data_IF_711935236254
#
_entry.id   IF_711935236254
#
_cell.length_a   1.000
_cell.length_b   1.000
_cell.length_c   1.000
_cell.angle_alpha   90.00
_cell.angle_beta   90.00
_cell.angle_gamma   90.00
#
_symmetry.space_group_name_H-M   'P 1'
#
loop_
_entity.id
_entity.type
_entity.pdbx_description
1 polymer ?
#
# COMPACT_ATOMS: atom_id res chain seq x y z
N UNK A 1 20.01 -23.54 -20.59
CA UNK A 1 19.79 -23.67 -19.09
C UNK A 1 18.75 -24.12 -18.77
N UNK A 2 18.90 -25.28 -17.52
CA UNK A 2 17.58 -25.65 -17.32
C UNK A 2 17.25 -24.89 -15.59
N UNK A 3 15.87 -24.88 -15.88
CA UNK A 3 15.49 -23.55 -15.04
C UNK A 3 14.53 -24.87 -13.75
N UNK A 4 14.71 -25.05 -12.63
CA UNK A 4 14.00 -25.86 -11.43
C UNK A 4 12.78 -25.14 -11.25
N UNK A 5 11.93 -25.41 -10.28
CA UNK A 5 10.95 -24.78 -9.99
C UNK A 5 10.32 -25.90 -9.01
N UNK A 6 10.66 -25.66 -7.48
CA UNK A 6 10.54 -26.60 -6.33
C UNK A 6 9.60 -25.87 -5.90
N UNK A 7 8.56 -26.68 -4.89
CA UNK A 7 8.02 -26.04 -3.33
C UNK A 7 9.06 -25.82 -2.36
N UNK A 8 8.82 -24.68 -1.73
CA UNK A 8 9.39 -24.38 -0.39
C UNK A 8 9.07 -25.86 0.51
N UNK A 9 9.61 -26.21 1.09
CA UNK A 9 9.28 -26.99 2.38
C UNK A 9 9.99 -27.52 3.31
N UNK A 10 11.33 -26.59 3.26
CA UNK A 10 12.20 -26.60 4.26
C UNK A 10 12.57 -24.94 5.02
N UNK A 11 13.02 -25.00 6.16
CA UNK A 11 13.58 -23.23 6.64
C UNK A 11 14.43 -22.35 5.33
N UNK A 12 15.32 -23.64 5.21
CA UNK A 12 16.54 -22.54 4.00
C UNK A 12 15.47 -22.26 2.44
N UNK A 13 14.56 -23.01 2.25
CA UNK A 13 13.70 -22.51 1.31
C UNK A 13 12.87 -21.86 1.55
N UNK A 14 12.08 -21.40 2.55
CA UNK A 14 11.78 -20.32 2.81
C UNK A 14 12.63 -18.75 3.00
N UNK A 15 13.63 -18.81 3.65
CA UNK A 15 14.32 -17.94 3.98
C UNK A 15 14.87 -17.29 2.52
N UNK A 16 15.30 -18.44 1.38
CA UNK A 16 15.49 -18.06 0.03
C UNK A 16 14.57 -17.10 -0.73
N UNK A 17 13.54 -17.81 -0.52
CA UNK A 17 12.22 -17.11 -0.51
C UNK A 17 11.57 -15.61 -0.24
N UNK A 18 11.77 -15.54 0.75
CA UNK A 18 11.95 -14.31 1.50
C UNK A 18 13.55 -13.25 1.14
N UNK A 19 14.13 -13.66 1.08
CA UNK A 19 15.11 -12.60 0.34
C UNK A 19 14.75 -12.43 -0.85
N UNK A 20 14.90 -13.43 -2.09
CA UNK A 20 14.08 -12.46 -3.16
C UNK A 20 12.76 -11.45 -2.93
N UNK A 21 12.01 -12.16 -2.28
CA UNK A 21 11.17 -11.11 -2.05
C UNK A 21 11.38 -10.13 -1.60
N UNK A 22 12.26 -9.80 -0.33
CA UNK A 22 12.75 -8.56 0.13
C UNK A 22 13.82 -7.79 -1.15
N UNK A 23 14.47 -8.26 -1.45
CA UNK A 23 14.98 -7.89 -3.19
C UNK A 23 14.37 -7.39 -4.09
N UNK A 24 13.21 -7.81 -4.00
CA UNK A 24 11.96 -7.38 -5.35
C UNK A 24 10.77 -6.39 -4.48
N UNK A 25 10.93 -6.20 -3.11
CA UNK A 25 9.84 -5.44 -2.61
C UNK A 25 10.69 -4.38 -1.38
N UNK A 26 11.81 -3.99 -1.34
CA UNK A 26 12.77 -3.45 -0.56
C UNK A 26 11.91 -2.79 1.10
N UNK A 27 10.82 -2.52 0.50
CA UNK A 27 10.39 -1.25 1.53
C UNK A 27 8.90 -1.95 1.91
N UNK A 28 8.64 -3.25 1.37
CA UNK A 28 6.79 -4.47 2.47
C UNK A 28 7.85 -4.93 3.26
N UNK A 29 7.24 -5.08 4.71
CA UNK A 29 7.48 -6.05 5.97
C UNK A 29 7.31 -7.52 5.02
N UNK A 30 8.13 -8.42 5.09
CA UNK A 30 7.98 -9.69 5.05
C UNK A 30 8.16 -10.64 5.83
N UNK A 31 7.18 -11.59 6.01
CA UNK A 31 6.86 -12.60 6.60
C UNK A 31 8.16 -13.25 7.44
N UNK A 32 8.50 -13.60 8.72
CA UNK A 32 9.98 -14.34 9.11
C UNK A 32 9.44 -16.07 8.86
N UNK A 33 10.36 -16.94 8.58
CA UNK A 33 10.40 -18.13 8.75
C UNK A 33 9.20 -18.24 8.89
N UNK A 34 9.05 -18.13 10.47
CA UNK A 34 8.54 -19.33 11.38
C UNK A 34 6.75 -18.95 10.85
N UNK A 35 6.54 -17.16 10.43
CA UNK A 35 5.17 -17.17 10.31
C UNK A 35 4.98 -17.73 8.55
N UNK A 36 5.46 -17.80 7.87
CA UNK A 36 5.69 -18.19 6.51
C UNK A 36 5.12 -19.81 6.83
N UNK A 37 5.78 -20.65 7.69
CA UNK A 37 5.26 -21.92 8.10
C UNK A 37 4.26 -22.09 8.72
N UNK A 38 4.40 -21.51 9.28
CA UNK A 38 2.73 -21.27 10.36
C UNK A 38 1.38 -21.08 9.20
N UNK A 39 1.69 -20.06 8.50
CA UNK A 39 0.74 -19.63 7.06
C UNK A 39 0.46 -21.06 6.12
N UNK A 40 1.47 -22.46 6.23
CA UNK A 40 1.48 -23.29 4.89
C UNK A 40 0.13 -24.08 5.01
N UNK A 41 -1.01 -23.93 4.18
CA UNK A 41 -2.36 -24.83 4.01
C UNK A 41 -1.88 -25.57 2.61
N UNK A 42 -2.89 -26.47 2.05
CA UNK A 42 -3.03 -27.18 0.81
C UNK A 42 -3.53 -26.22 -0.13
N UNK A 43 -4.25 -24.84 0.48
CA UNK A 43 -4.38 -24.04 -0.46
C UNK A 43 -3.21 -23.15 -0.80
N UNK A 44 -2.25 -23.15 -0.18
CA UNK A 44 -0.88 -22.34 -0.11
C UNK A 44 -0.34 -23.02 -0.95
N UNK A 45 0.40 -22.27 -2.28
CA UNK A 45 2.02 -22.74 -2.54
C UNK A 45 3.42 -21.66 -2.69
N UNK A 46 4.35 -21.59 -2.13
CA UNK A 46 5.15 -21.10 -2.08
C UNK A 46 6.42 -22.19 -3.01
N UNK A 47 6.64 -21.40 -4.02
CA UNK A 47 7.68 -22.20 -5.16
C UNK A 47 9.22 -21.18 -5.01
N UNK A 48 10.36 -21.91 -5.75
CA UNK A 48 11.39 -21.25 -5.62
C UNK A 48 11.75 -21.45 -7.09
N UNK A 49 12.63 -20.55 -8.34
CA UNK A 49 13.22 -20.65 -9.27
C UNK A 49 14.45 -20.26 -9.46
N UNK A 50 15.00 -21.44 -9.76
CA UNK A 50 16.14 -21.66 -9.39
C UNK A 50 17.02 -22.18 -10.65
N UNK A 51 18.24 -21.52 -11.68
CA UNK A 51 18.89 -21.03 -12.58
C UNK A 51 20.11 -22.33 -11.91
N UNK A 52 21.00 -23.11 -12.73
CA UNK A 52 22.55 -23.56 -12.06
C UNK A 52 22.39 -23.86 -11.03
N UNK A 53 21.32 -24.21 -9.82
CA UNK A 53 21.25 -24.21 -8.42
C UNK A 53 21.16 -22.70 -7.43
N UNK A 54 21.30 -21.32 -8.20
CA UNK A 54 21.33 -20.28 -7.59
C UNK A 54 19.75 -19.64 -7.77
N UNK A 55 18.90 -18.97 -6.81
CA UNK A 55 17.92 -19.17 -6.29
C UNK A 55 17.58 -17.41 -7.45
N UNK A 56 17.29 -17.14 -8.33
CA UNK A 56 16.77 -16.46 -9.46
C UNK A 56 15.33 -15.37 -9.46
N UNK A 57 14.41 -16.18 -8.77
CA UNK A 57 12.53 -15.94 -8.34
C UNK A 57 12.03 -16.16 -7.26
N UNK A 58 11.24 -16.25 -7.16
CA UNK A 58 9.95 -16.92 -6.54
C UNK A 58 8.38 -16.73 -6.55
N UNK A 59 8.11 -17.87 -6.13
CA UNK A 59 6.28 -17.42 -6.82
C UNK A 59 5.19 -18.08 -5.39
N UNK A 60 4.23 -17.39 -5.24
CA UNK A 60 3.35 -17.50 -4.52
C UNK A 60 1.61 -18.02 -5.06
N UNK A 61 1.15 -18.99 -4.74
CA UNK A 61 -0.22 -19.18 -5.38
C UNK A 61 -1.06 -19.35 -3.65
N UNK A 62 -2.52 -18.86 -3.72
CA UNK A 62 -3.49 -19.01 -2.89
C UNK A 62 -4.98 -19.20 -3.32
N UNK A 63 -5.51 -19.44 -2.78
CA UNK A 63 -6.95 -19.06 -2.52
C UNK A 63 -7.23 -16.99 -2.17
N UNK A 64 -7.53 -16.60 -3.44
CA UNK A 64 -7.44 -15.29 -3.17
C UNK A 64 -9.16 -15.03 -2.30
N UNK A 65 -8.97 -14.02 -1.63
CA UNK A 65 -10.44 -13.43 -0.60
C UNK A 65 -11.66 -12.91 -1.54
N UNK A 66 -11.38 -12.34 -2.62
CA UNK A 66 -12.29 -12.44 -3.97
C UNK A 66 -13.33 -13.72 -4.13
N UNK A 67 -14.67 -13.35 -3.77
CA UNK A 67 -15.34 -15.18 -4.51
C UNK A 67 -15.01 -15.60 -5.55
N UNK A 68 -14.37 -16.91 -5.38
CA UNK A 68 -14.32 -17.73 -6.54
C UNK A 68 -13.19 -17.53 -7.34
N UNK A 69 -12.06 -16.98 -6.75
CA UNK A 69 -10.72 -16.97 -7.96
C UNK A 69 -9.59 -17.56 -6.61
N UNK A 70 -8.24 -17.41 -7.50
CA UNK A 70 -7.16 -17.44 -6.93
C UNK A 70 -6.27 -16.83 -7.13
N UNK A 71 -5.31 -16.57 -6.22
CA UNK A 71 -4.32 -15.15 -6.49
C UNK A 71 -3.09 -16.03 -7.01
N UNK A 72 -1.93 -15.11 -7.74
CA UNK A 72 -0.58 -15.92 -8.37
C UNK A 72 0.34 -14.38 -7.99
N UNK A 73 1.01 -14.87 -7.76
CA UNK A 73 2.44 -13.96 -7.21
C UNK A 73 3.88 -14.32 -8.05
N UNK A 74 4.14 -14.06 -8.98
CA UNK A 74 5.03 -14.70 -9.40
C UNK A 74 6.11 -12.92 -9.26
N UNK A 75 7.46 -13.88 -9.37
CA UNK A 75 8.93 -12.61 -8.83
C UNK A 75 10.05 -13.08 -9.54
N UNK A 76 10.66 -12.13 -9.80
CA UNK A 76 11.71 -12.65 -10.28
C UNK A 76 12.96 -11.72 -10.38
N UNK A 77 14.20 -11.63 -9.74
CA UNK A 77 14.94 -11.20 -9.26
C UNK A 77 15.55 -10.05 -10.78
N UNK A 78 15.71 -8.62 -10.61
CA UNK A 78 16.12 -8.25 -11.64
C UNK A 78 17.03 -8.09 -13.09
N UNK A 79 17.94 -8.96 -12.28
CA UNK A 79 19.17 -9.70 -13.25
C UNK A 79 18.95 -10.44 -14.03
N UNK A 80 17.39 -11.27 -13.43
CA UNK A 80 17.38 -12.47 -14.43
C UNK A 80 16.11 -12.50 -15.31
N UNK A 81 15.27 -11.00 -15.17
CA UNK A 81 14.07 -10.64 -16.14
C UNK A 81 14.48 -10.64 -17.10
N UNK A 82 13.38 -11.20 -18.11
CA UNK A 82 13.32 -11.19 -19.70
C UNK A 82 13.79 -12.43 -19.85
N UNK A 83 13.73 -13.54 -19.02
CA UNK A 83 14.87 -14.87 -19.49
C UNK A 83 13.92 -15.60 -19.86
N UNK A 84 12.30 -15.83 -19.63
CA UNK A 84 11.17 -16.55 -19.08
C UNK A 84 11.14 -17.01 -17.99
N UNK A 85 11.90 -17.20 -17.16
CA UNK A 85 11.41 -17.49 -15.55
C UNK A 85 10.31 -16.65 -14.73
N UNK A 86 9.56 -15.82 -15.31
CA UNK A 86 8.48 -15.23 -15.17
C UNK A 86 6.99 -15.61 -15.16
N UNK A 87 7.56 -16.12 -16.59
CA UNK A 87 6.23 -16.75 -17.73
C UNK A 87 6.19 -18.65 -16.64
N UNK A 88 7.28 -19.20 -16.06
CA UNK A 88 7.44 -20.76 -15.97
C UNK A 88 6.85 -20.63 -14.28
N UNK A 89 7.16 -19.74 -13.67
CA UNK A 89 6.64 -19.27 -12.37
C UNK A 89 4.86 -19.07 -12.68
N UNK A 90 4.81 -18.49 -13.14
CA UNK A 90 2.77 -18.12 -13.47
C UNK A 90 2.75 -19.69 -14.25
N UNK A 91 2.88 -20.11 -14.90
CA UNK A 91 2.55 -21.70 -14.87
C UNK A 91 2.28 -22.33 -14.11
N UNK A 92 3.64 -22.36 -13.33
CA UNK A 92 3.15 -23.27 -12.18
C UNK A 92 2.25 -22.83 -11.09
N UNK A 93 2.03 -21.53 -11.01
CA UNK A 93 0.91 -21.27 -10.06
C UNK A 93 -0.49 -21.13 -10.02
N UNK A 94 -0.42 -20.93 -11.79
CA UNK A 94 -1.75 -21.27 -12.41
C UNK A 94 -2.14 -22.75 -12.33
N UNK A 95 -1.24 -23.83 -12.21
CA UNK A 95 -1.47 -25.35 -12.44
C UNK A 95 -2.28 -25.69 -10.86
N UNK A 96 -1.48 -24.71 -10.13
CA UNK A 96 -2.56 -24.88 -8.76
C UNK A 96 -3.40 -24.36 -8.36
N UNK A 97 -3.66 -23.09 -9.02
CA UNK A 97 -4.60 -23.03 -8.93
C UNK A 97 -5.78 -23.22 -9.48
N UNK A 98 -5.90 -23.42 -10.76
CA UNK A 98 -6.75 -24.44 -11.22
C UNK A 98 -7.01 -26.01 -10.88
N UNK A 99 -5.92 -26.48 -9.92
CA UNK A 99 -6.26 -27.74 -9.25
C UNK A 99 -6.90 -27.43 -8.32
N UNK A 100 -7.47 -26.13 -7.66
CA UNK A 100 -7.95 -26.02 -6.78
C UNK A 100 -9.88 -25.59 -7.11
N UNK A 101 -9.68 -25.78 -8.26
CA UNK A 101 -11.09 -25.29 -9.21
C UNK A 101 -11.57 -23.98 -9.11
N UNK A 102 -10.29 -22.80 -8.81
CA UNK A 102 -10.65 -21.84 -9.03
C UNK A 102 -10.99 -21.49 -10.89
N UNK A 103 -11.87 -20.58 -11.08
CA UNK A 103 -11.93 -20.59 -12.93
C UNK A 103 -11.27 -19.07 -12.79
N UNK A 104 -11.08 -18.16 -12.22
CA UNK A 104 -10.52 -16.73 -11.74
C UNK A 104 -9.34 -16.89 -11.03
N UNK A 105 -8.24 -16.09 -11.70
CA UNK A 105 -7.04 -15.53 -11.22
C UNK A 105 -6.81 -14.02 -11.27
N UNK A 106 -6.50 -13.95 -9.70
CA UNK A 106 -5.79 -12.59 -9.59
C UNK A 106 -4.81 -12.23 -9.38
N UNK A 107 -4.01 -10.69 -9.65
CA UNK A 107 -2.75 -10.63 -9.55
C UNK A 107 -2.63 -9.24 -9.02
N UNK A 108 -1.56 -8.54 -8.14
CA UNK A 108 -1.48 -6.98 -8.47
C UNK A 108 -0.02 -6.76 -9.08
N UNK A 109 -0.10 -5.58 -9.53
CA UNK A 109 0.56 -5.17 -10.23
C UNK A 109 0.64 -3.47 -10.13
N UNK A 110 2.03 -2.71 -9.69
CA UNK A 110 2.32 -1.77 -9.34
C UNK A 110 3.39 -0.70 -10.07
N UNK A 111 4.00 -1.81 -11.50
CA UNK A 111 4.72 -0.84 -12.38
C UNK A 111 4.58 -1.54 -14.01
N UNK A 112 4.91 -0.37 -14.22
CA UNK A 112 4.72 -0.89 -15.89
C UNK A 112 4.65 -2.16 -16.40
N UNK A 113 6.41 -2.52 -16.10
CA UNK A 113 6.70 -3.89 -16.22
C UNK A 113 5.92 -4.98 -15.91
N UNK A 114 5.31 -4.81 -14.96
CA UNK A 114 4.55 -5.82 -14.24
C UNK A 114 3.58 -5.99 -15.09
N UNK A 115 2.38 -4.90 -15.45
CA UNK A 115 1.17 -4.46 -16.65
C UNK A 115 1.66 -4.88 -17.57
N UNK A 116 2.70 -4.95 -18.36
CA UNK A 116 2.61 -5.59 -19.38
C UNK A 116 3.15 -6.80 -19.78
N UNK A 117 3.92 -7.46 -18.56
CA UNK A 117 3.90 -9.00 -18.49
C UNK A 117 2.08 -9.61 -18.37
N UNK A 118 1.67 -8.93 -17.11
CA UNK A 118 0.00 -9.27 -16.90
C UNK A 118 -0.41 -9.32 -18.71
N UNK A 119 -0.57 -8.13 -18.85
CA UNK A 119 -1.63 -7.88 -20.19
C UNK A 119 -1.08 -9.48 -21.35
N UNK A 120 0.21 -9.67 -21.55
CA UNK A 120 0.63 -10.57 -22.53
C UNK A 120 -0.20 -11.88 -22.05
N UNK A 121 -0.24 -11.81 -20.62
CA UNK A 121 -0.97 -13.53 -20.20
C UNK A 121 -2.84 -13.52 -20.15
N UNK A 122 -2.91 -12.09 -20.57
CA UNK A 122 -4.59 -11.91 -20.75
C UNK A 122 -5.41 -11.50 -19.31
N UNK A 123 -4.68 -10.77 -18.58
CA UNK A 123 -5.03 -10.31 -17.65
C UNK A 123 -5.72 -8.96 -17.75
N UNK A 124 -6.82 -8.56 -17.29
CA UNK A 124 -7.20 -7.24 -16.97
C UNK A 124 -7.29 -6.72 -15.64
N UNK A 125 -7.21 -5.06 -16.14
CA UNK A 125 -7.35 -4.14 -14.92
C UNK A 125 -8.44 -4.02 -14.79
N UNK A 126 -8.95 -5.04 -13.24
CA UNK A 126 -10.47 -4.91 -12.89
C UNK A 126 -10.48 -3.88 -11.70
N UNK A 127 -9.31 -3.00 -10.90
CA UNK A 127 -9.14 -2.83 -9.59
C UNK A 127 -7.78 -1.68 -9.43
N UNK A 128 -7.94 -0.59 -8.79
CA UNK A 128 -6.97 0.54 -8.87
C UNK A 128 -7.21 0.42 -7.30
N UNK A 129 -6.24 0.20 -6.48
CA UNK A 129 -5.93 0.61 -5.37
C UNK A 129 -5.01 1.34 -4.96
N UNK A 130 -5.03 3.21 -3.97
CA UNK A 130 -4.11 3.84 -4.06
C UNK A 130 -3.70 3.64 -2.45
N UNK A 131 -2.38 3.97 -2.46
CA UNK A 131 -1.83 3.53 -1.07
C UNK A 131 -1.70 4.85 -0.45
N UNK A 132 -1.59 5.25 0.69
CA UNK A 132 -1.87 6.11 1.37
C UNK A 132 -0.48 6.13 2.76
N UNK A 133 0.33 7.19 2.88
CA UNK A 133 1.38 7.17 3.33
C UNK A 133 1.00 8.08 4.43
N UNK A 134 1.46 8.00 5.87
CA UNK A 134 1.43 9.03 6.79
C UNK A 134 3.07 8.31 7.62
N UNK A 135 3.55 9.83 7.29
CA UNK A 135 4.96 9.76 8.63
C UNK A 135 4.64 10.16 9.96
N UNK A 136 4.89 9.49 11.31
CA UNK A 136 5.15 9.79 12.70
C UNK A 136 6.03 10.57 12.57
N UNK A 137 6.06 11.71 13.21
CA UNK A 137 7.27 12.62 13.18
C UNK A 137 7.24 13.09 14.78
N UNK A 138 6.81 12.20 15.49
CA UNK A 138 6.34 12.47 16.94
C UNK A 138 4.83 12.50 17.48
N UNK A 139 4.80 12.32 18.72
CA UNK A 139 3.47 12.01 19.33
C UNK A 139 2.52 12.73 18.49
N UNK A 140 1.39 11.79 18.24
CA UNK A 140 0.06 12.07 17.53
C UNK A 140 -1.51 12.82 18.19
N UNK A 141 -1.64 13.64 18.02
CA UNK A 141 -2.30 14.38 18.73
C UNK A 141 -3.76 13.43 18.59
N UNK A 142 -4.34 12.82 19.98
CA UNK A 142 -5.52 12.13 19.87
C UNK A 142 -6.76 13.16 19.60
N UNK A 143 -7.05 12.38 18.58
CA UNK A 143 -9.00 12.76 18.28
C UNK A 143 -9.60 12.94 19.52
N UNK A 144 -10.36 13.60 20.15
CA UNK A 144 -11.02 13.50 21.71
C UNK A 144 -12.53 12.52 20.96
N UNK A 145 -12.74 11.56 21.92
CA UNK A 145 -13.29 10.27 21.73
C UNK A 145 -14.77 10.65 22.04
N UNK A 146 -15.59 10.48 20.98
CA UNK A 146 -17.56 10.46 21.59
C UNK A 146 -17.99 10.10 22.65
N UNK A 147 -18.76 10.90 22.96
CA UNK A 147 -19.27 10.30 24.40
C UNK A 147 -19.97 8.95 23.96
N UNK A 148 -20.17 8.05 25.18
CA UNK A 148 -20.66 6.80 24.80
C UNK A 148 -20.18 5.90 24.10
N UNK A 149 -18.51 6.12 23.49
CA UNK A 149 -17.95 5.30 22.70
C UNK A 149 -16.31 5.29 23.42
N UNK A 150 -16.70 3.52 23.95
CA UNK A 150 -15.43 3.32 24.29
C UNK A 150 -14.32 2.93 22.96
N UNK A 151 -13.26 2.82 23.38
CA UNK A 151 -11.88 2.74 22.39
C UNK A 151 -10.79 1.72 23.24
N UNK A 152 -11.16 0.33 22.55
CA UNK A 152 -10.32 -0.95 23.08
C UNK A 152 -9.35 -1.84 22.37
N UNK A 153 -8.65 -2.63 23.10
CA UNK A 153 -7.76 -3.43 21.83
C UNK A 153 -8.26 -4.72 22.24
N UNK A 154 -8.34 -5.08 20.75
CA UNK A 154 -8.85 -7.08 21.01
C UNK A 154 -7.95 -7.90 22.23
N UNK A 155 -6.79 -7.57 22.40
CA UNK A 155 -6.22 -7.89 23.36
C UNK A 155 -6.75 -7.64 25.06
N UNK A 156 -7.55 -6.56 24.74
CA UNK A 156 -8.08 -6.01 26.54
C UNK A 156 -9.25 -6.44 26.41
N UNK A 157 -9.86 -7.16 25.46
CA UNK A 157 -11.18 -7.88 25.36
C UNK A 157 -11.45 -9.56 24.45
N UNK A 158 -10.85 -9.77 24.57
CA UNK A 158 -10.67 -11.12 24.15
C UNK A 158 -12.14 -12.01 23.83
N UNK A 159 -11.99 -12.36 22.60
CA UNK A 159 -13.49 -12.88 21.95
C UNK A 159 -14.36 -11.73 21.29
N UNK A 160 -13.42 -10.82 21.30
CA UNK A 160 -14.39 -9.42 21.01
C UNK A 160 -14.01 -9.32 19.25
N UNK A 161 -13.25 -9.69 18.71
CA UNK A 161 -13.22 -9.50 17.20
C UNK A 161 -13.37 -10.74 16.47
N UNK A 162 -13.88 -12.11 17.43
CA UNK A 162 -14.73 -13.12 16.95
C UNK A 162 -15.92 -12.68 16.70
N UNK A 163 -16.35 -12.31 18.02
CA UNK A 163 -17.93 -11.73 17.64
C UNK A 163 -17.97 -10.81 16.88
N UNK A 164 -17.04 -9.96 16.59
CA UNK A 164 -17.38 -9.01 15.54
C UNK A 164 -17.52 -9.44 13.84
N UNK A 165 -17.37 -10.77 13.62
CA UNK A 165 -17.45 -11.06 12.30
C UNK A 165 -19.24 -11.20 11.96
N UNK A 166 -20.05 -11.43 12.52
CA UNK A 166 -21.29 -11.89 12.41
C UNK A 166 -21.69 -10.72 12.82
N UNK A 167 -21.83 -9.72 13.53
CA UNK A 167 -22.49 -8.20 13.83
C UNK A 167 -21.91 -6.76 12.85
N UNK A 168 -21.26 -6.94 12.28
CA UNK A 168 -20.57 -5.85 11.60
C UNK A 168 -19.65 -6.58 10.72
N UNK A 169 -18.70 -7.26 10.57
CA UNK A 169 -17.79 -8.22 9.57
C UNK A 169 -18.31 -8.05 8.54
N UNK A 170 -19.58 -9.03 8.36
CA UNK A 170 -20.35 -9.07 7.23
C UNK A 170 -20.50 -7.77 6.63
N UNK A 171 -21.44 -7.07 7.45
CA UNK A 171 -22.06 -5.57 6.71
C UNK A 171 -21.00 -4.63 6.48
N UNK A 172 -19.43 -4.89 6.92
CA UNK A 172 -18.21 -4.17 6.64
C UNK A 172 -18.00 -4.43 5.41
N UNK A 173 -17.69 -6.09 5.14
CA UNK A 173 -17.38 -6.74 3.90
C UNK A 173 -18.35 -6.76 2.47
N UNK A 174 -19.55 -6.56 2.92
CA UNK A 174 -20.62 -5.78 2.14
C UNK A 174 -20.39 -4.63 1.17
N UNK A 175 -20.05 -3.59 2.22
CA UNK A 175 -19.72 -2.10 1.60
C UNK A 175 -18.33 -2.35 0.96
N UNK A 176 -17.61 -3.22 1.12
CA UNK A 176 -16.05 -2.80 -0.19
C UNK A 176 -16.69 -2.50 -1.32
N UNK A 177 -15.79 -1.12 -1.65
CA UNK A 177 -16.00 -1.09 -3.47
C UNK A 177 -15.02 -1.84 -3.95
N UNK A 178 -14.91 -3.32 -3.85
CA UNK A 178 -14.17 -4.13 -4.83
C UNK A 178 -15.20 -4.42 -5.73
N UNK A 179 -14.41 -4.93 -6.88
CA UNK A 179 -14.92 -5.30 -8.34
C UNK A 179 -15.74 -6.73 -8.45
N UNK A 180 -15.39 -7.74 -7.26
CA UNK A 180 -15.52 -9.40 -6.56
C UNK A 180 -16.41 -8.83 -5.48
N UNK A 181 -16.89 -9.60 -4.52
CA UNK A 181 -17.48 -9.49 -3.35
C UNK A 181 -16.07 -10.42 -2.67
N UNK A 182 -16.09 -9.72 -1.48
CA UNK A 182 -15.30 -10.36 -0.54
C UNK A 182 -15.83 -12.20 0.25
N UNK A 183 -15.25 -13.03 0.06
CA UNK A 183 -15.63 -14.32 0.69
C UNK A 183 -14.76 -14.46 1.83
N UNK A 184 -14.54 -14.60 2.78
CA UNK A 184 -13.79 -14.45 4.21
C UNK A 184 -14.42 -14.68 4.72
N UNK A 185 -14.22 -16.17 5.66
CA UNK A 185 -14.86 -16.88 6.46
C UNK A 185 -14.58 -16.70 7.79
N UNK A 186 -15.07 -16.93 8.95
CA UNK A 186 -14.70 -16.44 10.39
C UNK A 186 -13.77 -16.97 10.77
N UNK A 187 -13.31 -17.55 10.42
CA UNK A 187 -11.77 -18.58 10.67
C UNK A 187 -10.37 -17.42 10.24
N UNK A 188 -11.09 -17.04 9.03
CA UNK A 188 -10.23 -16.28 7.95
C UNK A 188 -10.03 -14.78 8.46
N UNK A 189 -10.96 -14.10 9.05
CA UNK A 189 -11.74 -13.05 9.70
C UNK A 189 -10.55 -12.74 10.74
N UNK A 190 -9.96 -13.98 11.65
CA UNK A 190 -9.66 -14.01 12.60
C UNK A 190 -8.24 -14.04 12.55
N UNK A 191 -7.71 -14.38 11.50
CA UNK A 191 -6.64 -15.24 11.22
C UNK A 191 -5.68 -14.33 10.52
N UNK A 192 -6.58 -13.87 9.83
CA UNK A 192 -5.95 -12.71 8.21
C UNK A 192 -5.92 -11.55 8.64
N UNK A 193 -7.37 -11.44 9.53
CA UNK A 193 -7.64 -9.63 9.27
C UNK A 193 -7.56 -9.11 10.61
N UNK A 194 -7.01 -10.12 11.95
CA UNK A 194 -6.98 -9.27 13.39
C UNK A 194 -5.26 -8.74 12.89
N UNK A 195 -4.94 -8.07 13.73
CA UNK A 195 -3.51 -7.73 13.56
C UNK A 195 -2.89 -7.03 15.27
N UNK A 196 -1.90 -6.57 15.23
CA UNK A 196 -1.36 -6.55 16.13
C UNK A 196 -0.73 -5.20 16.75
N UNK A 197 -1.32 -4.23 17.27
CA UNK A 197 -2.62 -4.42 18.07
C UNK A 197 -3.82 -3.71 16.98
N UNK A 198 -4.93 -4.86 17.47
CA UNK A 198 -6.29 -3.95 16.66
C UNK A 198 -7.01 -3.22 17.70
N UNK A 199 -7.09 -1.77 17.14
CA UNK A 199 -8.73 -1.37 18.10
C UNK A 199 -9.41 -1.29 17.49
N UNK A 200 -10.22 -1.16 18.32
CA UNK A 200 -11.56 -1.61 18.47
C UNK A 200 -12.80 -0.41 18.90
N UNK A 201 -13.55 0.42 18.53
CA UNK A 201 -14.33 0.87 19.25
C UNK A 201 -15.94 0.42 19.00
N UNK A 202 -16.34 0.42 20.53
CA UNK A 202 -17.71 -0.27 21.28
C UNK A 202 -18.44 0.71 21.57
N UNK A 203 -19.53 0.35 21.94
CA UNK A 203 -20.77 1.19 22.85
C UNK A 203 -21.90 0.44 23.17
N UNK A 204 -21.94 1.10 24.55
CA UNK A 204 -22.85 0.43 25.45
C UNK A 204 -24.33 0.70 25.11
N UNK A 205 -24.74 1.58 24.61
CA UNK A 205 -25.84 2.08 23.91
C UNK A 205 -27.06 1.00 23.65
N UNK A 206 -28.18 0.75 24.39
CA UNK A 206 -29.24 -0.25 24.42
C UNK A 206 -30.14 0.63 23.41
N UNK A 207 -30.06 0.15 22.03
CA UNK A 207 -31.32 -0.11 21.44
C UNK A 207 -32.60 -0.76 21.72
N UNK A 208 -33.51 -0.02 22.30
CA UNK A 208 -34.81 -0.47 22.28
C UNK A 208 -34.66 -1.84 22.43
N UNK A 209 -34.18 -2.92 23.25
CA UNK A 209 -34.37 -4.49 23.99
C UNK A 209 -33.47 -5.48 23.69
N UNK A 210 -32.35 -4.85 22.66
CA UNK A 210 -30.83 -5.27 22.38
C UNK A 210 -30.00 -4.73 22.03
N UNK A 211 -28.68 -5.35 23.00
CA UNK A 211 -27.97 -4.83 23.36
C UNK A 211 -27.00 -4.53 21.58
N UNK A 212 -27.00 -3.14 21.21
CA UNK A 212 -26.45 -3.27 19.92
C UNK A 212 -24.84 -3.16 20.14
N UNK A 213 -24.08 -3.43 19.23
CA UNK A 213 -22.63 -2.48 19.38
C UNK A 213 -22.18 -2.14 18.19
N UNK A 214 -21.79 -1.29 17.69
CA UNK A 214 -20.58 -1.13 16.31
C UNK A 214 -19.03 -1.42 17.08
N UNK A 215 -18.61 -2.33 16.23
CA UNK A 215 -17.12 -1.83 16.44
C UNK A 215 -16.73 -1.57 14.65
N UNK A 216 -15.84 -0.67 15.00
CA UNK A 216 -14.88 0.53 14.10
C UNK A 216 -13.22 -0.18 14.43
N UNK A 217 -12.97 -1.63 13.43
CA UNK A 217 -11.70 -1.74 13.11
C UNK A 217 -10.87 -0.50 12.85
N UNK A 218 -9.02 -0.68 13.30
CA UNK A 218 -8.24 0.70 12.51
C UNK A 218 -7.17 -0.38 13.42
N UNK A 219 -6.31 -0.98 12.07
CA UNK A 219 -5.12 -1.29 11.42
C UNK A 219 -4.65 -0.85 10.56
N UNK A 220 -3.27 -1.42 10.34
CA UNK A 220 -1.80 -0.52 9.15
C UNK A 220 -2.62 -1.35 7.65
N UNK A 221 -4.01 -2.53 7.65
CA UNK A 221 -4.36 -3.18 6.80
C UNK A 221 -6.02 -3.55 6.74
N UNK A 222 -6.30 -3.85 7.47
CA UNK A 222 -7.52 -4.75 7.59
C UNK A 222 -8.87 -3.31 6.94
N UNK A 223 -9.62 -2.87 7.99
CA UNK A 223 -10.97 -2.53 7.67
C UNK A 223 -10.67 -0.72 8.34
N UNK A 224 -11.75 -0.06 7.67
CA UNK A 224 -11.71 1.29 8.26
C UNK A 224 -13.97 1.38 7.71
N UNK A 225 -14.56 0.92 8.58
CA UNK A 225 -16.07 1.37 8.82
C UNK A 225 -16.28 1.54 9.57
N UNK A 226 -17.36 2.14 9.93
CA UNK A 226 -18.50 2.24 10.84
C UNK A 226 -19.83 2.18 10.29
N UNK A 227 -20.71 0.85 11.03
CA UNK A 227 -21.98 0.64 10.91
C UNK A 227 -22.62 2.21 10.06
N UNK A 228 -23.85 1.99 9.68
CA UNK A 228 -24.18 3.42 9.02
C UNK A 228 -24.69 4.42 10.18
N UNK A 229 -25.60 4.25 10.70
CA UNK A 229 -25.94 4.80 12.23
C UNK A 229 -24.92 5.50 12.98
N UNK A 230 -23.32 4.80 12.62
CA UNK A 230 -22.33 5.43 13.51
C UNK A 230 -21.50 6.28 12.59
N UNK A 231 -21.73 6.36 11.26
CA UNK A 231 -20.61 6.91 9.95
C UNK A 231 -20.61 8.30 10.60
N UNK A 232 -21.39 8.88 11.03
CA UNK A 232 -21.24 10.63 11.80
C UNK A 232 -20.44 10.96 12.65
N UNK A 233 -20.59 9.81 13.73
CA UNK A 233 -20.06 10.19 15.11
C UNK A 233 -18.78 10.49 15.18
N UNK A 234 -17.47 10.27 14.30
CA UNK A 234 -16.23 10.46 14.35
C UNK A 234 -15.54 9.60 15.10
N UNK A 235 -16.42 8.51 15.42
CA UNK A 235 -15.66 7.39 15.98
C UNK A 235 -14.86 6.67 15.01
N UNK A 236 -14.80 6.66 13.73
CA UNK A 236 -13.24 5.98 13.27
C UNK A 236 -12.30 7.04 13.09
N UNK A 237 -12.56 8.27 13.18
CA UNK A 237 -11.23 9.30 13.83
C UNK A 237 -10.77 9.49 15.10
N UNK A 238 -11.43 9.23 15.89
CA UNK A 238 -11.10 8.71 17.49
C UNK A 238 -10.22 7.29 17.14
N UNK A 239 -11.07 6.31 16.91
CA UNK A 239 -10.11 5.03 17.01
C UNK A 239 -8.76 5.60 15.77
N UNK A 240 -8.50 6.21 15.01
CA UNK A 240 -7.37 6.18 14.20
C UNK A 240 -6.25 6.67 14.64
N UNK A 241 -6.58 8.17 15.33
CA UNK A 241 -5.73 9.20 16.15
C UNK A 241 -5.19 8.43 17.07
N UNK A 242 -5.76 7.26 18.19
CA UNK A 242 -5.53 6.60 19.17
C UNK A 242 -4.87 5.05 18.51
N UNK A 243 -4.55 4.65 17.47
CA UNK A 243 -3.99 3.78 16.64
C UNK A 243 -2.57 4.32 16.26
N UNK A 244 -3.21 5.68 16.25
CA UNK A 244 -1.63 6.62 15.75
C UNK A 244 -0.46 7.10 16.77
N UNK A 245 -1.18 7.46 18.01
CA UNK A 245 -0.66 7.41 18.98
C UNK A 245 0.63 6.41 19.92
N UNK A 246 0.03 5.61 19.44
CA UNK A 246 0.82 4.40 19.77
C UNK A 246 2.51 4.43 19.98
N UNK A 247 3.09 4.09 20.95
CA UNK A 247 4.51 4.46 21.31
C UNK A 247 5.33 4.10 19.27
N UNK A 248 4.73 3.70 18.21
CA UNK A 248 5.62 3.16 17.28
C UNK A 248 5.49 4.64 16.16
N UNK A 249 7.14 4.91 16.15
CA UNK A 249 7.84 5.67 15.43
C UNK A 249 7.93 4.88 13.68
N UNK A 250 7.74 5.69 13.01
CA UNK A 250 7.98 5.65 11.62
C UNK A 250 6.21 5.85 10.63
N UNK A 251 6.38 5.27 9.28
CA UNK A 251 5.71 4.74 7.72
C UNK A 251 4.31 4.11 8.77
N UNK A 252 2.95 4.63 8.33
CA UNK A 252 2.10 3.66 8.40
C UNK A 252 1.56 3.91 7.04
N UNK A 253 1.15 2.74 6.47
CA UNK A 253 0.48 3.05 4.84
C UNK A 253 -1.36 2.39 5.24
N UNK A 254 -2.02 2.87 4.80
CA UNK A 254 -3.11 2.13 3.97
C UNK A 254 -3.59 2.01 2.81
N UNK A 255 -4.40 1.34 1.99
CA UNK A 255 -4.73 1.42 1.17
C UNK A 255 -6.24 1.17 0.76
N UNK A 256 -6.78 1.98 -0.63
CA UNK A 256 -8.09 2.33 -0.11
C UNK A 256 -8.80 2.26 -2.16
N UNK A 257 -9.68 1.99 -2.70
CA UNK A 257 -10.31 1.55 -4.28
C UNK A 257 -10.13 3.35 -4.48
N UNK A 258 -9.64 3.77 -5.65
CA UNK A 258 -9.62 5.20 -6.49
C UNK A 258 -11.23 5.45 -6.19
N UNK A 259 -12.23 4.58 -6.30
CA UNK A 259 -13.71 5.00 -6.53
C UNK A 259 -14.35 5.54 -5.51
N UNK A 260 -13.44 5.81 -4.23
CA UNK A 260 -14.80 5.89 -2.88
C UNK A 260 -13.73 6.82 -2.60
N UNK A 261 -14.71 8.18 -2.51
CA UNK A 261 -14.49 9.68 -2.23
C UNK A 261 -14.11 9.79 -0.65
N UNK A 262 -15.27 9.27 0.08
CA UNK A 262 -15.41 8.95 1.77
C UNK A 262 -14.62 8.84 2.13
N UNK A 263 -13.54 7.23 2.71
CA UNK A 263 -12.93 7.08 3.12
C UNK A 263 -11.37 7.39 2.56
N UNK A 264 -10.97 8.23 1.39
CA UNK A 264 -9.97 8.71 1.03
C UNK A 264 -10.22 10.42 1.33
N UNK A 265 -10.90 11.07 1.50
CA UNK A 265 -10.95 12.32 2.41
C UNK A 265 -10.95 12.39 3.86
N UNK A 266 -11.48 11.61 4.60
CA UNK A 266 -10.94 10.61 5.98
C UNK A 266 -9.41 10.48 5.92
N UNK A 267 -9.03 9.93 5.16
CA UNK A 267 -7.64 9.89 5.78
C UNK A 267 -7.00 11.30 4.99
N UNK A 268 -6.70 11.83 4.37
CA UNK A 268 -6.02 13.54 3.86
C UNK A 268 -6.42 14.05 4.99
N UNK A 269 -7.44 14.61 6.04
CA UNK A 269 -7.58 15.24 7.00
C UNK A 269 -6.74 14.71 8.14
N UNK A 270 -6.27 13.60 7.81
CA UNK A 270 -4.81 13.08 8.84
C UNK A 270 -3.90 13.25 8.38
N UNK A 271 -3.45 14.34 7.43
CA UNK A 271 -2.61 14.60 7.16
C UNK A 271 -1.99 13.20 6.28
N UNK A 272 -2.61 12.44 5.47
CA UNK A 272 -1.57 11.33 4.82
C UNK A 272 -1.66 11.90 3.20
N UNK A 273 -0.40 11.58 2.91
CA UNK A 273 -0.24 11.81 1.27
C UNK A 273 -0.79 10.49 0.69
N UNK A 274 -0.91 10.73 -0.91
CA UNK A 274 -1.10 9.82 -1.73
C UNK A 274 -0.06 9.73 -2.30
N UNK A 275 0.79 8.21 -2.18
CA UNK A 275 1.72 7.81 -3.00
C UNK A 275 1.74 7.41 -4.49
N UNK A 276 2.09 8.29 -5.23
CA UNK A 276 1.87 8.07 -6.99
C UNK A 276 2.93 6.99 -6.77
N UNK A 277 2.41 6.15 -7.84
CA UNK A 277 3.31 4.79 -8.39
C UNK A 277 3.66 5.40 -9.71
N UNK A 278 4.53 5.64 -10.36
CA UNK A 278 5.26 5.69 -11.61
C UNK A 278 4.72 7.66 -11.89
N UNK A 279 5.69 8.33 -11.62
CA UNK A 279 6.12 9.48 -12.62
C UNK A 279 5.85 9.13 -14.05
N UNK A 280 4.81 9.22 -14.97
CA UNK A 280 5.01 8.95 -16.80
C UNK A 280 6.56 10.13 -16.88
N UNK A 281 7.32 9.23 -17.48
CA UNK A 281 8.06 10.48 -18.73
C UNK A 281 7.15 11.46 -19.68
N UNK A 282 7.48 12.27 -19.70
CA UNK A 282 7.17 12.91 -20.78
C UNK A 282 7.30 12.73 -22.00
N UNK A 283 6.36 12.04 -23.04
CA UNK A 283 6.33 11.44 -23.90
C UNK A 283 6.52 13.03 -24.78
N UNK A 284 7.78 13.13 -25.48
CA UNK A 284 7.55 14.60 -26.47
C UNK A 284 7.58 13.85 -27.89
N UNK A 285 6.48 14.44 -28.30
CA UNK A 285 6.04 13.84 -29.80
C UNK A 285 6.54 14.26 -30.80
N UNK A 286 7.62 13.46 -31.66
CA UNK A 286 8.47 14.22 -32.55
C UNK A 286 7.82 13.70 -34.02
N UNK A 287 6.91 15.09 -34.26
CA UNK A 287 6.52 14.40 -35.78
C UNK A 287 7.44 14.94 -36.81
N UNK A 288 7.58 13.54 -37.45
CA UNK A 288 8.56 13.34 -38.86
C UNK A 288 7.26 12.92 -40.13
N UNK A 289 7.18 13.75 -41.08
CA UNK A 289 6.08 13.51 -42.33
C UNK A 289 7.30 12.84 -43.67
N UNK A 290 6.92 11.65 -43.91
CA UNK A 290 7.01 11.73 -45.20
C UNK A 290 6.53 10.02 -45.97
N UNK A 291 5.43 10.84 -46.91
CA UNK A 291 5.94 9.85 -48.24
C UNK A 291 5.19 8.34 -48.40
N UNK A 292 4.17 7.78 -48.48
CA UNK A 292 3.47 7.57 -50.01
C UNK A 292 4.09 6.52 -50.59
N UNK A 293 3.34 5.53 -50.78
CA UNK A 293 3.56 4.48 -51.81
C UNK A 293 2.78 3.20 -51.59
N UNK A 294 2.03 2.66 -52.42
CA UNK A 294 1.40 1.48 -52.16
C UNK A 294 1.26 0.76 -54.04
N UNK A 295 0.72 0.00 -54.25
CA UNK A 295 -0.45 -0.87 -53.96
C UNK A 295 0.01 -2.14 -54.03
N UNK A 296 -1.50 -3.08 -53.47
CA UNK A 296 -2.41 -4.10 -53.87
C UNK A 296 -1.64 -5.64 -53.64
N UNK A 297 -2.54 -6.39 -53.15
CA UNK A 297 -4.14 -7.70 -53.17
C UNK A 297 -3.70 -8.61 -52.32
N UNK A 298 -5.10 -8.77 -51.92
CA UNK A 298 -5.51 -10.26 -51.63
C UNK A 298 -5.53 -10.37 -50.28
N UNK A 299 -6.59 -10.84 -49.53
CA UNK A 299 -7.80 -11.82 -50.27
C UNK A 299 -7.82 -12.97 -49.41
N UNK A 300 -9.37 -13.00 -48.43
CA UNK A 300 -10.36 -13.86 -48.50
C UNK A 300 -10.70 -13.57 -47.19
N UNK A 301 -12.23 -13.41 -47.70
CA UNK A 301 -13.59 -13.69 -46.86
C UNK A 301 -13.91 -15.41 -46.65
N UNK A 302 -14.35 -15.52 -45.34
CA UNK A 302 -15.46 -16.77 -45.45
C UNK A 302 -16.41 -16.57 -44.32
N UNK A 303 -17.50 -16.76 -44.46
CA UNK A 303 -19.08 -16.51 -44.12
C UNK A 303 -18.98 -17.70 -43.35
N UNK A 304 -20.22 -17.66 -42.05
CA UNK A 304 -21.07 -18.68 -41.28
C UNK A 304 -21.10 -18.66 -40.12
N UNK A 305 -22.02 -18.79 -39.16
CA UNK A 305 -23.70 -19.14 -39.39
C UNK A 305 -24.40 -18.86 -38.26
N UNK A 306 -25.48 -18.16 -37.87
CA UNK A 306 -26.71 -18.20 -37.97
C UNK A 306 -27.14 -19.19 -36.85
N UNK A 307 -27.81 -18.83 -35.70
CA UNK A 307 -29.24 -18.70 -34.74
C UNK A 307 -29.40 -18.00 -33.79
N UNK A 308 -31.20 -17.43 -34.23
CA UNK A 308 -32.10 -16.48 -33.86
C UNK A 308 -33.01 -17.64 -32.91
N UNK A 309 -34.03 -17.03 -32.20
CA UNK A 309 -35.17 -17.21 -31.59
C UNK A 309 -35.08 -17.77 -29.82
N UNK A 310 -35.99 -17.76 -28.96
CA UNK A 310 -37.52 -17.37 -29.07
C UNK A 310 -37.80 -16.60 -27.77
N UNK A 311 -39.19 -15.73 -27.72
CA UNK A 311 -39.86 -15.02 -26.48
C UNK A 311 -41.29 -16.12 -26.65
N UNK A 312 -42.25 -16.21 -25.50
CA UNK A 312 -43.36 -16.78 -25.72
C UNK A 312 -43.74 -17.97 -24.91
N UNK A 313 -43.77 -18.25 -23.57
CA UNK A 313 -45.15 -17.65 -22.85
C UNK A 313 -46.19 -18.44 -22.58
N UNK A 314 -46.28 -19.38 -21.07
CA UNK A 314 -47.70 -19.56 -21.63
C UNK A 314 -48.01 -20.44 -19.66
N UNK A 315 -48.60 -20.16 -19.01
CA UNK A 315 -49.77 -20.50 -17.97
C UNK A 315 -49.11 -21.85 -16.95
N UNK A 316 -49.55 -21.74 -15.73
CA UNK A 316 -50.33 -22.02 -14.69
C UNK A 316 -51.12 -21.20 -13.69
N UNK A 317 -52.55 -20.75 -13.82
CA UNK A 317 -52.91 -20.35 -12.81
C UNK A 317 -54.20 -21.68 -11.64
N UNK A 318 -53.65 -21.30 -10.57
CA UNK A 318 -54.81 -21.54 -9.13
C UNK A 318 -53.86 -21.93 -8.05
N UNK A 319 -54.33 -21.30 -6.63
CA UNK A 319 -55.95 -20.22 -6.54
C UNK A 319 -55.56 -19.78 -5.11
N UNK A 320 -56.00 -18.74 -4.57
CA UNK A 320 -56.68 -18.57 -3.31
C UNK A 320 -55.55 -18.00 -2.66
N UNK A 321 -55.74 -16.83 -1.74
CA UNK A 321 -57.13 -15.96 -1.58
C UNK A 321 -56.83 -14.58 -0.12
N UNK A 322 -57.03 -13.59 0.02
CA UNK A 322 -56.85 -13.25 1.19
C UNK A 322 -56.35 -11.63 0.96
N UNK A 323 -56.91 -10.67 1.02
CA UNK A 323 -57.44 -8.99 0.67
C UNK A 323 -56.26 -8.59 2.29
N UNK A 324 -55.76 -7.38 1.64
CA UNK A 324 -55.74 -6.14 2.85
C UNK A 324 -54.66 -5.13 2.15
N UNK A 325 -55.19 -3.89 1.56
CA UNK A 325 -54.49 -2.15 2.11
C UNK A 325 -53.39 -1.60 1.51
N UNK A 326 -53.95 -0.45 0.97
CA UNK A 326 -53.25 0.37 0.62
C UNK A 326 -51.66 0.82 -0.35
N UNK A 327 -52.00 1.05 -1.33
CA UNK A 327 -51.24 2.16 -2.77
C UNK A 327 -50.77 2.98 -2.38
N UNK A 328 -49.43 3.12 -2.49
CA UNK A 328 -48.67 4.05 -2.17
C UNK A 328 -48.18 4.37 -3.58
N UNK A 329 -48.19 5.32 -4.50
CA UNK A 329 -47.53 5.88 -5.60
C UNK A 329 -46.23 6.40 -5.68
N UNK A 330 -44.75 5.55 -6.19
CA UNK A 330 -43.42 5.55 -6.45
C UNK A 330 -43.25 6.60 -6.76
N UNK A 331 -44.16 8.05 -7.50
CA UNK A 331 -44.09 8.81 -8.47
C UNK A 331 -43.90 10.15 -7.30
N UNK A 332 -44.15 9.87 -6.09
CA UNK A 332 -44.60 11.42 -5.57
C UNK A 332 -43.07 11.26 -4.06
N UNK A 333 -42.36 10.76 -4.33
CA UNK A 333 -41.04 10.79 -3.86
C UNK A 333 -39.74 11.19 -4.29
N UNK A 334 -40.00 11.24 -5.88
CA UNK A 334 -38.78 12.12 -6.70
C UNK A 334 -38.80 13.12 -6.57
N UNK A 335 -39.43 13.98 -6.25
CA UNK A 335 -39.66 15.92 -6.34
C UNK A 335 -39.49 16.70 -4.83
N UNK A 336 -39.03 16.05 -3.89
CA UNK A 336 -38.26 16.43 -2.25
C UNK A 336 -37.07 16.65 -2.41
N UNK A 337 -35.77 16.51 -3.20
CA UNK A 337 -35.06 16.49 -2.80
C UNK A 337 -33.60 17.44 -3.88
N UNK A 338 -34.30 18.04 -4.84
CA UNK A 338 -33.78 19.37 -5.61
C UNK A 338 -33.62 20.98 -5.50
N UNK A 339 -34.39 21.42 -4.30
CA UNK A 339 -34.85 22.87 -4.29
C UNK A 339 -34.04 23.11 -2.93
N UNK A 340 -33.00 23.11 -2.89
CA UNK A 340 -32.74 23.35 -1.37
C UNK A 340 -31.11 23.48 -1.58
N UNK A 341 -30.34 23.43 -2.67
CA UNK A 341 -28.92 24.45 -2.76
C UNK A 341 -28.78 25.03 -4.19
N UNK A 342 -29.78 26.44 -3.98
CA UNK A 342 -29.09 27.80 -4.27
C UNK A 342 -29.47 28.75 -3.53
N UNK A 343 -28.44 29.28 -2.55
CA UNK A 343 -28.85 30.47 -1.85
C UNK A 343 -27.47 30.49 -1.22
N UNK A 344 -26.37 30.93 -1.63
CA UNK A 344 -25.32 31.87 -1.03
C UNK A 344 -24.16 32.07 -1.52
N UNK A 345 -23.52 33.16 -2.00
CA UNK A 345 -22.72 33.91 -2.58
C UNK A 345 -21.49 34.49 -1.65
N UNK A 346 -20.72 35.03 -2.33
CA UNK A 346 -19.13 35.05 -1.71
C UNK A 346 -18.23 36.03 -1.19
N UNK A 347 -17.09 35.22 -0.88
CA UNK A 347 -15.58 36.39 -0.70
C UNK A 347 -14.75 36.26 0.50
N UNK A 348 -13.43 35.88 0.61
CA UNK A 348 -12.85 36.38 0.64
C UNK A 348 -10.96 36.26 0.54
N UNK A 349 -10.13 36.97 -0.16
CA UNK A 349 -8.87 36.85 -0.39
C UNK A 349 -8.67 37.15 0.71
N UNK A 350 -7.64 36.64 0.60
CA UNK A 350 -6.38 37.52 1.47
C UNK A 350 -4.85 36.67 1.93
N UNK A 351 -3.98 37.47 1.55
CA UNK A 351 -2.46 37.44 1.33
C UNK A 351 -2.14 37.09 2.46
N UNK A 352 -1.25 36.06 3.36
CA UNK A 352 -0.22 36.36 4.02
C UNK A 352 1.16 35.80 3.60
N UNK A 353 2.20 36.77 3.74
CA UNK A 353 3.25 37.29 3.86
C UNK A 353 4.12 36.26 5.18
N UNK A 354 5.31 35.68 4.27
CA UNK A 354 6.07 34.85 5.60
C UNK A 354 6.52 35.05 6.74
N UNK A 355 6.11 35.00 7.87
CA UNK A 355 7.32 35.40 9.31
C UNK A 355 8.46 34.35 9.96
N UNK A 356 9.59 35.14 9.73
CA UNK A 356 10.59 34.17 10.03
C UNK A 356 10.12 34.17 11.57
N UNK A 357 10.47 32.89 12.10
CA UNK A 357 10.33 32.53 13.45
C UNK A 357 11.49 31.36 13.67
N UNK A 358 12.78 31.56 14.00
CA UNK A 358 13.83 30.39 14.18
C UNK A 358 13.83 29.98 15.86
N UNK A 359 13.72 28.71 15.98
CA UNK A 359 14.09 27.80 17.67
C UNK A 359 15.12 26.67 16.94
N UNK A 360 15.96 26.51 17.52
CA UNK A 360 17.35 25.70 17.60
C UNK A 360 16.52 24.29 17.85
N UNK A 361 16.55 23.66 16.35
CA UNK A 361 17.07 22.11 16.21
C UNK A 361 17.81 21.90 14.62
N UNK A 362 18.36 21.32 14.48
CA UNK A 362 19.25 20.85 13.53
C UNK A 362 18.24 21.26 12.22
N UNK A 363 19.42 22.50 11.39
CA UNK A 363 18.72 23.05 10.15
C UNK A 363 19.36 21.82 8.88
N UNK A 364 17.88 20.95 8.32
CA UNK A 364 18.66 20.45 7.46
C UNK A 364 18.07 21.70 5.92
N UNK A 365 18.93 22.17 5.18
CA UNK A 365 18.69 22.62 3.82
C UNK A 365 18.80 22.45 2.50
N UNK A 366 17.87 22.64 1.55
CA UNK A 366 18.42 22.17 0.39
C UNK A 366 18.14 23.21 -0.33
N UNK A 367 19.35 23.70 -1.63
CA UNK A 367 19.29 24.54 -2.49
C UNK A 367 19.82 24.11 -4.26
N UNK A 368 18.70 24.47 -4.88
CA UNK A 368 19.16 23.54 -5.99
C UNK A 368 19.26 24.67 -6.88
N UNK A 369 20.42 24.78 -7.31
CA UNK A 369 20.95 25.20 -8.70
C UNK A 369 20.59 24.74 -9.76
N UNK A 370 21.09 25.99 -11.26
CA UNK A 370 21.01 25.12 -12.56
C UNK A 370 22.02 23.95 -12.84
N UNK A 371 23.03 23.88 -12.01
CA UNK A 371 24.05 22.99 -12.36
C UNK A 371 25.05 22.83 -10.69
N UNK A 372 24.16 23.02 -9.52
CA UNK A 372 24.97 22.50 -8.45
C UNK A 372 23.55 21.99 -7.09
N UNK A 373 23.97 21.21 -6.12
CA UNK A 373 23.43 21.12 -5.25
C UNK A 373 24.29 21.65 -3.91
N UNK A 374 23.08 21.98 -3.15
CA UNK A 374 24.04 22.64 -1.51
C UNK A 374 23.04 21.75 -0.80
N UNK A 375 24.26 20.82 -0.22
CA UNK A 375 23.38 20.11 1.59
C UNK A 375 23.73 20.42 2.55
N UNK A 376 23.36 20.94 3.65
CA UNK A 376 23.58 21.81 4.91
C UNK A 376 23.22 20.79 5.46
N UNK A 377 24.19 20.03 6.79
CA UNK A 377 24.12 19.23 7.86
C UNK A 377 24.38 19.87 8.93
N UNK A 378 23.59 20.44 10.09
CA UNK A 378 24.39 20.77 10.97
C UNK A 378 25.75 22.07 10.96
N UNK A 379 25.64 22.82 9.84
CA UNK A 379 26.19 24.37 9.62
C UNK A 379 27.48 22.98 8.25
N UNK A 380 27.58 22.00 8.16
CA UNK A 380 28.95 21.84 7.18
C UNK A 380 28.11 21.34 6.05
N UNK A 381 28.87 22.24 5.24
CA UNK A 381 27.93 22.36 3.82
C UNK A 381 29.01 20.59 3.04
N UNK A 382 28.08 19.87 2.67
CA UNK A 382 28.14 18.62 1.67
C UNK A 382 28.03 19.20 0.18
N UNK A 383 28.61 19.90 -0.71
CA UNK A 383 29.16 19.52 -2.08
C UNK A 383 29.66 21.40 -2.34
N UNK A 384 31.01 21.72 -3.08
CA UNK A 384 31.18 22.20 -3.50
C UNK A 384 31.15 22.18 -5.12
N UNK A 385 30.68 23.73 -6.03
CA UNK A 385 30.57 23.90 -7.40
C UNK A 385 31.12 22.77 -7.92
N UNK A 386 30.83 21.86 -9.04
CA UNK A 386 31.68 21.10 -9.65
C UNK A 386 30.46 20.82 -10.99
N UNK A 387 30.91 20.11 -12.44
CA UNK A 387 30.21 20.13 -13.67
C UNK A 387 30.09 18.59 -13.18
N UNK A 388 28.77 17.98 -13.19
CA UNK A 388 28.70 16.20 -12.75
C UNK A 388 29.25 15.45 -14.28
N UNK A 389 30.04 15.93 -15.43
CA UNK A 389 30.52 14.97 -16.24
C UNK A 389 31.44 13.99 -16.02
N UNK A 390 32.11 14.31 -14.34
CA UNK A 390 33.54 13.35 -14.04
C UNK A 390 32.62 11.64 -13.62
N UNK A 391 33.63 11.25 -13.53
CA UNK A 391 33.72 10.00 -13.20
C UNK A 391 33.31 9.66 -11.42
N UNK A 392 33.65 8.23 -11.51
CA UNK A 392 33.52 7.76 -9.86
C UNK A 392 34.78 8.56 -9.40
N UNK A 393 36.05 8.56 -9.86
CA UNK A 393 36.93 9.10 -9.02
C UNK A 393 37.02 10.26 -9.06
N UNK A 394 36.39 11.18 -9.67
CA UNK A 394 36.26 12.46 -8.80
C UNK A 394 35.22 12.67 -7.93
N UNK A 395 33.96 11.64 -8.02
CA UNK A 395 33.17 11.64 -6.69
C UNK A 395 34.02 10.89 -5.18
N UNK A 396 34.98 10.32 -5.40
CA UNK A 396 35.96 9.75 -4.35
C UNK A 396 36.44 11.26 -4.19
N UNK A 397 37.08 11.97 -4.40
CA UNK A 397 37.98 12.70 -4.98
C UNK A 397 37.29 13.81 -3.99
N UNK A 398 36.45 13.99 -4.28
CA UNK A 398 35.70 15.15 -3.59
C UNK A 398 35.33 14.83 -1.94
N UNK A 399 34.48 13.48 -2.07
CA UNK A 399 34.17 12.72 -0.90
C UNK A 399 35.45 12.89 0.32
N UNK A 400 36.04 12.41 -0.08
CA UNK A 400 38.02 12.85 0.76
C UNK A 400 38.22 13.91 0.94
N UNK A 401 38.32 14.50 0.04
CA UNK A 401 38.55 16.40 0.18
C UNK A 401 37.73 16.90 1.37
N UNK A 402 36.53 16.04 1.24
CA UNK A 402 35.41 16.88 2.30
C UNK A 402 35.62 16.03 3.95
N UNK A 403 36.62 15.34 3.73
CA UNK A 403 36.96 14.65 5.06
C UNK A 403 35.81 12.87 5.47
N UNK A 404 35.52 13.10 4.54
CA UNK A 404 34.75 11.08 4.23
C UNK A 404 35.93 10.32 4.51
N UNK A 405 35.29 9.14 4.81
CA UNK A 405 36.42 7.80 4.62
C UNK A 405 36.23 6.89 3.92
N UNK A 406 36.66 6.43 2.65
CA UNK A 406 36.11 5.92 1.27
C UNK A 406 36.08 4.49 1.74
N UNK A 407 34.95 3.50 1.17
CA UNK A 407 35.28 2.66 1.86
C UNK A 407 35.93 1.28 0.75
N UNK A 408 36.41 0.03 1.25
CA UNK A 408 36.89 -0.56 0.38
C UNK A 408 36.48 -0.91 -0.88
N UNK A 409 34.83 -0.44 -1.05
CA UNK A 409 34.48 -1.15 -2.19
C UNK A 409 33.77 0.35 -3.54
N UNK A 410 35.13 1.29 -3.74
CA UNK A 410 35.05 1.79 -4.55
C UNK A 410 35.00 1.16 -6.43
N UNK A 411 34.19 1.16 -6.80
CA UNK A 411 33.74 0.48 -8.49
C UNK A 411 33.53 1.39 -9.52
N UNK A 412 33.47 1.25 -10.73
CA UNK A 412 33.12 2.00 -11.60
C UNK A 412 31.22 2.13 -11.59
N UNK A 413 30.98 1.27 -10.48
CA UNK A 413 29.52 1.97 -10.01
C UNK A 413 28.92 2.29 -9.20
N UNK A 414 29.97 2.70 -8.43
CA UNK A 414 29.82 3.81 -6.71
C UNK A 414 30.99 3.60 -6.41
N UNK A 415 31.06 4.76 -4.95
CA UNK A 415 31.52 5.41 -3.88
C UNK A 415 30.65 4.91 -2.84
N UNK A 416 31.72 4.12 -2.01
CA UNK A 416 30.60 4.24 -0.49
C UNK A 416 32.04 5.40 0.55
N UNK A 417 31.22 5.68 1.47
CA UNK A 417 31.72 7.02 2.52
C UNK A 417 31.57 6.94 3.53
N UNK A 418 32.16 7.17 4.71
CA UNK A 418 31.64 7.20 5.76
C UNK A 418 32.38 8.20 6.46
N UNK A 419 31.56 8.92 7.83
CA UNK A 419 31.79 10.51 8.20
C UNK A 419 30.99 10.43 9.37
N UNK A 420 31.55 10.46 10.84
CA UNK A 420 30.84 10.93 12.09
C UNK A 420 29.83 9.28 11.97
N UNK A 421 29.80 8.66 11.81
CA UNK A 421 28.83 7.01 11.96
C UNK A 421 27.80 6.97 11.02
N UNK A 422 27.46 8.08 9.86
CA UNK A 422 27.19 8.64 8.89
C UNK A 422 27.35 7.95 7.74
N UNK A 423 26.94 6.76 6.98
CA UNK A 423 27.29 5.89 5.85
C UNK A 423 26.59 7.02 4.51
N UNK A 424 27.37 6.86 3.53
CA UNK A 424 27.01 7.73 2.18
C UNK A 424 27.11 6.03 1.38
N UNK A 425 26.43 6.35 0.20
CA UNK A 425 26.38 5.11 -1.03
C UNK A 425 26.20 6.24 -2.20
N UNK A 426 27.01 6.67 -3.21
CA UNK A 426 26.89 7.69 -4.13
C UNK A 426 27.31 6.54 -5.21
N UNK A 427 25.90 6.01 -5.90
CA UNK A 427 25.87 5.07 -6.90
C UNK A 427 25.26 5.83 -8.70
N UNK A 428 26.45 5.28 -9.93
CA UNK A 428 25.53 5.60 -11.32
C UNK A 428 24.81 4.82 -11.64
N UNK A 429 23.77 5.70 -12.07
CA UNK A 429 22.60 4.66 -12.39
C UNK A 429 22.30 4.85 -13.88
N UNK A 430 23.00 5.58 -14.52
CA UNK A 430 23.28 5.34 -15.91
C UNK A 430 23.38 6.70 -16.46
N UNK A 431 23.80 6.58 -18.05
CA UNK A 431 24.54 7.38 -19.14
C UNK A 431 23.09 7.66 -19.75
N UNK A 432 22.68 8.84 -19.93
CA UNK A 432 21.85 10.00 -20.92
C UNK A 432 22.48 10.69 -21.60
N UNK A 433 21.99 10.69 -22.79
CA UNK A 433 22.51 11.92 -23.97
C UNK A 433 22.37 13.14 -23.39
N UNK A 434 21.99 13.36 -22.28
CA UNK A 434 22.06 14.96 -21.34
C UNK A 434 23.18 14.94 -20.10
N UNK A 435 23.27 13.58 -19.98
CA UNK A 435 24.17 13.74 -18.82
C UNK A 435 24.55 12.53 -17.94
N UNK A 436 25.01 12.86 -16.36
CA UNK A 436 24.97 10.98 -16.37
C UNK A 436 23.89 11.51 -14.85
N UNK A 437 23.81 10.38 -14.28
CA UNK A 437 22.61 10.58 -13.56
C UNK A 437 23.14 9.57 -12.24
N UNK A 438 22.83 9.87 -11.10
CA UNK A 438 23.82 9.88 -9.64
C UNK A 438 22.56 9.64 -8.96
N UNK A 439 22.37 8.45 -7.95
CA UNK A 439 21.69 8.14 -6.87
C UNK A 439 22.48 8.53 -5.70
N UNK A 440 22.59 8.85 -4.75
CA UNK A 440 23.06 9.27 -3.51
C UNK A 440 21.87 8.06 -2.62
N UNK A 441 22.52 7.66 -1.43
CA UNK A 441 22.00 7.19 -0.63
C UNK A 441 22.53 7.37 1.13
N UNK A 442 22.05 7.88 2.01
CA UNK A 442 22.39 8.13 3.44
C UNK A 442 21.94 7.18 4.46
N UNK A 443 22.66 6.83 5.30
CA UNK A 443 22.50 5.92 6.16
C UNK A 443 22.94 6.34 7.53
N UNK A 444 22.05 7.11 8.21
CA UNK A 444 22.30 7.23 9.89
C UNK A 444 22.75 6.50 10.85
N UNK A 445 23.17 6.15 11.90
CA UNK A 445 23.20 5.06 13.19
C UNK A 445 21.67 5.41 13.44
N UNK A 446 20.98 4.61 13.55
CA UNK A 446 19.81 4.09 14.85
C UNK A 446 20.14 4.57 15.83
N UNK A 447 19.84 5.60 16.68
CA UNK A 447 20.63 5.47 18.50
C UNK A 447 18.86 4.63 19.27
N UNK A 448 19.84 3.32 19.33
CA UNK A 448 18.92 2.53 19.83
C UNK A 448 19.27 2.91 21.50
N UNK A 449 17.90 3.15 21.95
CA UNK A 449 17.65 3.37 23.49
C UNK A 449 17.75 1.85 23.97
N UNK A 450 18.87 1.57 24.77
CA UNK A 450 18.93 0.24 26.00
C UNK A 450 17.59 0.74 26.85
N UNK A 451 17.09 -1.01 26.98
CA UNK A 451 16.01 -0.63 27.96
C UNK A 451 16.45 -0.12 29.45
N UNK A 452 17.78 0.19 29.42
CA UNK A 452 17.84 0.51 30.32
C UNK A 452 17.97 2.47 30.70
N UNK A 453 18.15 3.09 29.30
CA UNK A 453 17.48 4.81 29.27
C UNK A 453 16.07 4.50 29.28
N UNK A 454 15.23 3.78 28.82
CA UNK A 454 13.88 3.72 29.10
C UNK A 454 13.13 3.21 30.56
N UNK A 455 14.27 3.26 31.54
CA UNK A 455 13.75 2.91 32.60
C UNK A 455 13.97 4.45 33.68
N UNK A 456 15.31 5.00 33.31
CA UNK A 456 15.56 6.93 33.61
C UNK A 456 14.60 7.73 33.10
N UNK A 457 14.04 7.55 31.90
CA UNK A 457 12.86 8.35 31.80
C UNK A 457 11.69 7.81 32.39
N UNK A 458 11.13 6.97 32.97
CA UNK A 458 9.83 6.76 33.98
C UNK A 458 9.74 6.78 35.48
N UNK A 459 11.14 7.11 36.09
CA UNK A 459 11.73 7.24 37.53
C UNK A 459 11.45 8.91 37.98
N UNK A 460 11.14 9.70 37.36
CA UNK A 460 10.78 11.12 37.74
C UNK A 460 9.37 11.74 38.33
N UNK A 461 8.78 10.96 39.21
CA UNK A 461 7.77 11.56 39.79
C UNK A 461 8.32 12.22 41.43
N UNK A 462 8.96 12.98 41.34
CA UNK A 462 9.50 13.74 42.42
C UNK A 462 9.23 15.18 42.18
N UNK A 463 8.15 15.78 43.25
CA UNK A 463 7.59 17.00 43.36
C UNK A 463 8.80 17.75 44.43
N UNK A 464 9.45 18.43 43.69
CA UNK A 464 10.45 19.18 44.40
C UNK A 464 10.69 20.75 43.37
N UNK A 465 10.09 21.49 44.44
CA UNK A 465 10.33 22.55 44.42
C UNK A 465 11.82 23.18 43.88
N UNK A 466 12.25 23.70 42.98
CA UNK A 466 13.30 24.75 42.61
C UNK A 466 13.14 25.72 41.88
N UNK A 467 13.18 26.63 41.93
CA UNK A 467 12.72 28.24 41.25
C UNK A 467 14.53 28.29 41.04
N UNK A 468 14.74 28.15 40.07
CA UNK A 468 16.07 28.94 39.32
C UNK A 468 16.11 28.89 37.93
N UNK A 469 16.81 30.27 37.25
CA UNK A 469 16.78 30.83 36.39
C UNK A 469 18.07 30.23 35.71
N UNK A 470 18.09 29.75 34.25
CA UNK A 470 18.50 29.84 33.16
C UNK A 470 18.15 29.99 31.84
#
# INVERSE_FOLDING_TARGET
MALDISACTTDEDYEAWRRVRIAVIPYERTQSVAELREGDTPERLLVLAREEGVVVGHGMANRAESAGSGSVIPRVLPEHRRRGIGTALLHRLVEHVEAMGYPMLRSGADDEESFAFARRFGFEEVNREVEQTFSIDGPVAQTPRPDGIEVVTAQDRPGLWEAAYDRFGLEALAGFAVDTPLDVSPEGWVRSWLADPMFLASTTVRWSGAPAWASIPTNRRALRTASPPYAPTGAAAASRSTSSSSPWRGRQTTASPRSTPGPRTATQRCGRSTRAWGTPPRASVCSSRARRGGPRLGGMRILGCVLALLVLGACSASSGGGAGGDTTDPASQARLGKEALKAARPGITAALAPTDHSFGGSHMSCRLGRNSFEYTINGGVIAGAGTWETGVDAVSDELARSGWTLGTSANEAGVRAERDGVSLYVQRQRRSEDGVEWRVQITTPCVSYSDEDADQLRGGSGTDDLTGDF
#
